data_IF_676953702370
#
_entry.id   IF_676953702370
#
_cell.length_a   1.000
_cell.length_b   1.000
_cell.length_c   1.000
_cell.angle_alpha   90.00
_cell.angle_beta   90.00
_cell.angle_gamma   90.00
#
_symmetry.space_group_name_H-M   'P 1'
#
loop_
_entity.id
_entity.type
_entity.pdbx_description
1 polymer ?
#
# COMPACT_ATOMS: atom_id res chain seq x y z
N UNK A 1 49.58 -25.86 80.45
CA UNK A 1 48.31 -27.24 79.47
C UNK A 1 47.78 -25.45 78.65
N UNK A 2 47.41 -25.33 77.17
CA UNK A 2 46.08 -26.10 76.94
C UNK A 2 45.28 -26.17 77.50
N UNK A 3 43.93 -25.94 76.53
CA UNK A 3 43.77 -25.25 75.80
C UNK A 3 42.24 -24.42 75.68
N UNK A 4 41.31 -24.12 74.84
CA UNK A 4 41.72 -23.61 73.05
C UNK A 4 40.74 -21.93 72.96
N UNK A 5 40.97 -21.35 72.08
CA UNK A 5 40.34 -19.97 71.51
C UNK A 5 39.14 -20.69 70.80
N UNK A 6 37.95 -20.38 70.63
CA UNK A 6 36.69 -19.99 69.97
C UNK A 6 36.33 -19.07 69.22
N UNK A 7 36.10 -18.72 67.77
CA UNK A 7 36.35 -17.97 66.40
C UNK A 7 35.30 -16.83 66.78
N UNK A 8 35.46 -15.77 66.38
CA UNK A 8 34.39 -14.79 66.48
C UNK A 8 33.77 -14.48 64.93
N UNK A 9 32.37 -14.83 64.80
CA UNK A 9 31.98 -15.02 63.41
C UNK A 9 31.93 -13.60 63.05
N UNK A 10 32.54 -12.89 61.77
CA UNK A 10 32.39 -11.64 61.41
C UNK A 10 31.44 -11.88 59.79
N UNK A 11 30.16 -11.26 59.87
CA UNK A 11 29.26 -11.22 58.74
C UNK A 11 29.73 -10.03 58.12
N UNK A 12 30.84 -10.42 56.60
CA UNK A 12 31.14 -9.30 55.98
C UNK A 12 29.87 -8.80 55.35
N UNK A 13 29.46 -7.49 54.99
CA UNK A 13 28.45 -6.62 54.17
C UNK A 13 29.20 -6.59 52.67
N UNK A 14 28.44 -7.50 51.79
CA UNK A 14 29.00 -7.65 50.61
C UNK A 14 27.95 -6.35 49.86
N UNK A 15 28.02 -5.01 49.77
CA UNK A 15 27.53 -3.91 48.99
C UNK A 15 27.88 -4.33 48.00
N UNK A 16 26.53 -4.74 46.83
CA UNK A 16 26.66 -4.79 45.34
C UNK A 16 26.37 -3.79 44.78
N UNK A 17 27.39 -2.93 44.40
CA UNK A 17 26.81 -1.23 43.86
C UNK A 17 26.23 -1.76 42.21
N UNK A 18 24.97 -1.82 42.54
CA UNK A 18 24.12 -1.77 41.36
C UNK A 18 24.45 -0.73 40.42
N UNK A 19 25.47 -0.90 39.25
CA UNK A 19 25.76 0.09 38.59
C UNK A 19 24.20 0.06 37.03
N UNK A 20 23.53 0.89 37.39
CA UNK A 20 21.77 0.96 36.74
C UNK A 20 22.22 1.65 35.39
N UNK A 21 22.95 0.51 34.42
CA UNK A 21 22.83 0.86 33.01
C UNK A 21 21.41 1.18 32.55
N UNK A 22 21.63 2.93 32.60
CA UNK A 22 19.87 3.09 31.49
C UNK A 22 20.26 3.63 30.31
N UNK A 23 19.56 2.26 30.03
CA UNK A 23 19.38 1.52 28.29
C UNK A 23 18.74 2.81 27.76
N UNK A 24 18.91 3.79 27.73
CA UNK A 24 18.64 4.94 26.54
C UNK A 24 18.46 4.02 25.12
N UNK A 25 16.59 3.88 24.67
CA UNK A 25 16.20 3.17 23.82
C UNK A 25 16.62 4.34 22.48
N UNK A 26 17.35 4.53 21.92
CA UNK A 26 17.64 5.04 20.67
C UNK A 26 16.30 5.61 19.75
N UNK A 27 15.35 5.92 19.47
CA UNK A 27 14.05 6.19 19.10
C UNK A 27 14.68 6.85 17.67
N UNK A 28 15.03 6.07 16.38
CA UNK A 28 15.61 6.65 15.48
C UNK A 28 14.36 7.74 14.67
N UNK A 29 14.81 9.15 14.71
CA UNK A 29 13.93 10.57 14.44
C UNK A 29 13.59 10.00 12.94
N UNK A 30 12.35 10.24 12.98
CA UNK A 30 11.47 9.81 11.61
C UNK A 30 12.04 10.64 10.53
N UNK A 31 12.55 9.83 9.43
CA UNK A 31 13.02 10.77 8.37
C UNK A 31 12.57 12.45 8.03
N UNK A 32 12.90 13.27 8.19
CA UNK A 32 12.55 14.25 7.11
C UNK A 32 12.01 14.52 6.21
N UNK A 33 11.26 14.49 5.82
CA UNK A 33 10.49 14.39 4.17
C UNK A 33 9.50 15.74 3.59
N UNK A 34 10.31 16.79 3.11
CA UNK A 34 9.38 17.97 2.86
C UNK A 34 8.46 17.61 1.37
N UNK A 35 7.41 17.47 2.01
CA UNK A 35 6.17 17.23 1.00
C UNK A 35 5.60 18.48 -0.07
N UNK A 36 5.46 17.95 -1.34
CA UNK A 36 4.63 19.19 -2.11
C UNK A 36 2.91 19.49 -1.39
N UNK A 37 2.36 20.50 -1.40
CA UNK A 37 1.40 21.04 -1.32
C UNK A 37 1.08 20.66 0.22
N UNK A 38 0.02 20.23 0.78
CA UNK A 38 0.08 20.69 2.36
C UNK A 38 -0.97 19.11 3.01
N UNK A 39 -1.24 19.11 4.05
CA UNK A 39 -1.60 18.10 5.06
C UNK A 39 -3.54 17.48 4.19
N UNK A 40 -3.47 16.31 3.90
CA UNK A 40 -4.72 15.62 2.56
C UNK A 40 -4.79 15.79 1.42
N UNK A 41 -3.65 16.37 0.82
CA UNK A 41 -3.17 16.57 -0.80
C UNK A 41 -3.05 15.13 -1.44
N UNK A 42 -2.92 15.05 -2.74
CA UNK A 42 -2.66 14.06 -3.80
C UNK A 42 -1.44 13.44 -2.87
N UNK A 43 -0.36 14.55 -2.81
CA UNK A 43 1.19 14.21 -2.28
C UNK A 43 1.07 13.52 -0.20
N UNK A 44 0.13 13.80 0.11
CA UNK A 44 -0.34 12.96 1.58
C UNK A 44 -0.56 11.65 1.45
N UNK A 45 -1.16 11.79 0.54
CA UNK A 45 -2.06 10.14 0.04
C UNK A 45 -1.13 9.39 -0.09
N UNK A 46 -0.15 9.53 -1.16
CA UNK A 46 1.20 8.85 -2.10
C UNK A 46 1.76 8.73 -0.93
N UNK A 47 2.04 9.64 -0.21
CA UNK A 47 3.31 9.44 1.03
C UNK A 47 2.64 8.10 1.92
N UNK A 48 1.30 8.29 2.30
CA UNK A 48 0.70 6.92 3.06
C UNK A 48 1.13 5.73 1.99
N UNK A 49 0.87 5.50 0.73
CA UNK A 49 1.58 4.59 0.23
C UNK A 49 2.74 3.72 0.25
N UNK A 50 3.56 5.06 0.47
CA UNK A 50 5.04 4.75 0.64
C UNK A 50 5.56 4.03 2.34
N UNK A 51 4.82 5.00 2.63
CA UNK A 51 4.83 4.34 4.88
C UNK A 51 4.77 3.09 4.89
N UNK A 52 3.34 2.66 3.86
CA UNK A 52 2.89 1.42 4.24
C UNK A 52 3.39 0.15 3.66
N UNK A 53 4.26 0.45 2.94
CA UNK A 53 5.77 -0.80 2.20
C UNK A 53 6.23 -0.73 3.32
N UNK A 54 6.50 -0.25 3.86
CA UNK A 54 8.32 -0.40 4.83
C UNK A 54 7.67 -0.62 6.48
N UNK A 55 6.44 0.05 6.83
CA UNK A 55 5.93 0.74 7.99
C UNK A 55 7.05 1.79 8.22
N UNK A 56 7.43 2.59 7.35
CA UNK A 56 8.26 3.84 7.43
C UNK A 56 7.34 4.66 8.28
N UNK A 57 7.88 5.15 9.17
CA UNK A 57 7.07 6.79 9.62
C UNK A 57 7.97 7.90 9.18
N UNK A 58 7.48 9.12 8.80
CA UNK A 58 7.88 9.84 8.15
C UNK A 58 7.25 11.45 8.97
N UNK A 59 8.94 12.00 8.64
CA UNK A 59 8.05 13.65 9.50
C UNK A 59 7.95 14.54 8.44
N UNK A 60 6.96 14.72 7.82
CA UNK A 60 5.88 15.53 7.08
C UNK A 60 5.90 17.52 7.27
N UNK A 61 7.21 17.44 6.53
CA UNK A 61 7.18 19.38 6.31
C UNK A 61 7.13 19.39 5.02
N UNK A 62 5.57 20.31 5.03
CA UNK A 62 4.52 20.63 3.86
C UNK A 62 5.10 22.20 3.56
N UNK A 63 5.85 22.13 2.22
CA UNK A 63 6.50 23.12 1.40
C UNK A 63 5.43 23.73 0.79
N UNK A 64 4.20 23.18 0.50
CA UNK A 64 3.54 24.04 -0.74
C UNK A 64 3.75 23.71 -1.89
N UNK A 65 4.94 24.12 -2.80
CA UNK A 65 5.07 24.89 -4.17
C UNK A 65 6.24 24.33 -4.10
N UNK A 66 6.35 23.17 -5.79
CA UNK A 66 7.80 22.49 -5.83
C UNK A 66 8.92 23.16 -5.67
N UNK A 67 9.05 24.54 -6.09
CA UNK A 67 10.24 25.30 -5.59
C UNK A 67 10.58 25.29 -4.13
N UNK A 68 9.60 25.79 -3.81
CA UNK A 68 9.64 25.69 -2.35
C UNK A 68 10.15 24.42 -1.49
N UNK A 69 9.80 23.66 -1.67
CA UNK A 69 10.00 21.93 -1.46
C UNK A 69 11.28 21.44 -2.16
N UNK A 70 11.83 22.00 -3.11
CA UNK A 70 12.97 21.94 -3.46
C UNK A 70 14.07 22.77 -3.01
N UNK A 71 14.18 23.56 -2.56
CA UNK A 71 14.85 24.46 -2.07
C UNK A 71 15.06 24.25 -0.21
N UNK A 72 14.21 23.68 0.04
CA UNK A 72 13.55 23.22 1.88
C UNK A 72 14.88 22.25 1.91
N UNK A 73 14.47 20.84 0.69
CA UNK A 73 14.60 20.09 0.67
C UNK A 73 16.80 19.73 0.70
N UNK A 74 16.91 20.25 -0.54
CA UNK A 74 18.12 20.93 -0.69
C UNK A 74 19.18 21.19 0.34
N UNK A 75 18.61 22.48 0.68
CA UNK A 75 19.36 23.20 1.93
C UNK A 75 19.32 22.32 3.33
N UNK A 76 18.31 21.14 3.91
CA UNK A 76 18.44 20.63 4.82
C UNK A 76 19.13 19.90 4.84
N UNK A 77 19.79 18.97 3.49
CA UNK A 77 19.97 17.60 3.05
C UNK A 77 18.98 16.80 3.39
N UNK A 78 17.29 16.84 3.18
CA UNK A 78 16.43 16.15 3.42
C UNK A 78 16.20 15.55 2.20
N UNK A 79 14.84 14.32 2.08
CA UNK A 79 14.26 14.21 1.29
C UNK A 79 12.76 14.93 0.69
N UNK A 80 12.55 14.74 -0.50
CA UNK A 80 11.46 15.80 -1.36
C UNK A 80 10.44 14.75 -1.41
N UNK A 81 9.32 14.81 -1.46
CA UNK A 81 7.90 14.16 -1.84
C UNK A 81 6.92 14.88 -3.01
N UNK A 82 7.37 14.55 -4.13
CA UNK A 82 6.41 15.72 -5.02
C UNK A 82 6.03 15.01 -6.40
N UNK A 83 4.86 15.25 -6.89
CA UNK A 83 3.95 14.54 -8.40
C UNK A 83 4.59 15.12 -9.74
N UNK A 84 5.49 14.20 -9.99
CA UNK A 84 6.36 14.27 -11.02
C UNK A 84 5.76 14.44 -12.69
N UNK A 85 4.55 13.23 -12.34
CA UNK A 85 3.42 13.35 -13.62
C UNK A 85 2.65 12.58 -13.73
N UNK A 86 1.58 13.30 -14.68
CA UNK A 86 0.28 12.46 -14.66
C UNK A 86 -0.11 12.33 -15.78
N UNK A 87 -0.96 11.35 -16.11
CA UNK A 87 -1.98 11.09 -17.18
C UNK A 87 -2.44 11.94 -18.13
N UNK A 88 -2.90 12.92 -17.47
CA UNK A 88 -3.66 13.53 -18.44
C UNK A 88 -3.43 15.13 -18.82
N UNK A 89 -1.82 15.05 -18.24
CA UNK A 89 -1.31 16.48 -18.54
C UNK A 89 -0.79 16.49 -20.20
N UNK A 90 -0.66 16.74 -21.12
CA UNK A 90 -0.30 16.56 -22.43
C UNK A 90 1.36 16.74 -22.26
N UNK A 91 1.67 15.49 -22.90
CA UNK A 91 3.60 15.30 -22.92
C UNK A 91 3.59 14.70 -21.24
N UNK A 92 2.73 14.22 -20.81
CA UNK A 92 2.53 13.80 -18.83
C UNK A 92 3.46 14.97 -17.95
N UNK A 93 4.63 15.13 -18.06
CA UNK A 93 5.35 15.76 -16.61
C UNK A 93 4.40 17.33 -16.06
N UNK A 94 4.76 17.16 -15.11
CA UNK A 94 4.19 18.36 -14.33
C UNK A 94 4.39 19.63 -14.32
N UNK A 95 3.74 20.41 -14.97
CA UNK A 95 5.07 21.62 -15.07
C UNK A 95 5.70 22.39 -14.61
N UNK A 96 4.98 22.45 -13.09
CA UNK A 96 5.69 23.08 -11.65
C UNK A 96 7.24 22.74 -11.46
N UNK A 97 6.80 21.34 -11.71
CA UNK A 97 8.08 20.39 -11.71
C UNK A 97 9.27 20.87 -12.73
N UNK A 98 8.62 21.01 -13.61
CA UNK A 98 9.63 21.28 -14.69
C UNK A 98 10.85 22.48 -14.51
N UNK A 99 9.62 23.18 -13.97
CA UNK A 99 10.20 25.25 -13.71
C UNK A 99 11.00 24.43 -12.47
N UNK A 100 10.79 23.70 -11.32
CA UNK A 100 11.43 23.92 -10.11
C UNK A 100 12.54 23.27 -10.58
N UNK A 101 13.03 21.88 -10.98
CA UNK A 101 14.13 21.25 -12.33
C UNK A 101 14.87 22.26 -13.10
N UNK A 102 14.76 23.62 -13.12
CA UNK A 102 15.29 24.57 -14.11
C UNK A 102 16.90 24.72 -12.97
N UNK A 103 16.14 25.09 -11.51
CA UNK A 103 16.99 25.27 -10.51
C UNK A 103 17.59 24.36 -9.60
N UNK A 104 17.45 23.00 -10.14
CA UNK A 104 17.65 21.71 -9.21
C UNK A 104 17.46 20.40 -9.64
N UNK A 105 18.77 19.66 -9.10
CA UNK A 105 18.56 18.21 -10.20
C UNK A 105 18.33 17.77 -8.77
N UNK A 106 17.83 16.27 -9.40
CA UNK A 106 17.75 15.12 -8.39
C UNK A 106 19.00 14.47 -8.57
N UNK A 107 19.21 13.87 -7.51
CA UNK A 107 20.75 13.20 -6.97
C UNK A 107 20.31 11.56 -6.88
N UNK A 108 19.09 11.30 -6.16
CA UNK A 108 18.95 9.87 -5.86
C UNK A 108 17.51 10.18 -5.45
N UNK A 109 16.84 8.80 -5.92
CA UNK A 109 15.59 8.49 -6.31
C UNK A 109 14.93 7.05 -5.09
N UNK A 110 14.89 7.18 -3.62
CA UNK A 110 14.71 5.76 -2.69
C UNK A 110 12.77 5.40 -3.06
N UNK A 111 12.36 6.32 -3.38
CA UNK A 111 10.95 5.24 -3.94
C UNK A 111 9.89 6.21 -4.38
N UNK A 112 9.17 5.42 -5.21
CA UNK A 112 8.36 5.62 -6.54
C UNK A 112 7.27 4.82 -6.27
N UNK A 113 6.05 6.03 -6.24
CA UNK A 113 4.21 5.39 -6.25
C UNK A 113 3.59 6.01 -7.60
N UNK A 114 2.50 5.24 -8.17
CA UNK A 114 1.90 5.57 -8.93
C UNK A 114 0.28 5.55 -8.21
N UNK A 115 -0.54 6.61 -7.92
CA UNK A 115 -1.63 6.56 -7.63
C UNK A 115 -3.08 7.04 -7.85
N UNK A 116 -4.21 6.27 -8.44
CA UNK A 116 -5.18 6.78 -8.85
C UNK A 116 -5.35 8.36 -8.13
N UNK A 117 -6.21 8.92 -9.09
CA UNK A 117 -6.49 10.11 -8.57
C UNK A 117 -8.01 10.42 -8.17
N UNK A 118 -8.57 9.41 -7.30
CA UNK A 118 -9.88 9.39 -7.13
C UNK A 118 -10.28 10.88 -5.90
N UNK A 119 -10.89 11.98 -6.76
CA UNK A 119 -11.72 12.85 -6.40
C UNK A 119 -13.14 12.76 -4.89
N UNK A 120 -13.04 12.96 -4.24
CA UNK A 120 -13.98 12.85 -2.95
C UNK A 120 -14.34 14.39 -2.88
N UNK A 121 -15.81 14.14 -2.09
CA UNK A 121 -16.93 15.56 -2.24
C UNK A 121 -16.73 15.79 -0.74
N UNK A 122 -16.16 16.90 -0.38
CA UNK A 122 -16.32 17.27 1.22
C UNK A 122 -17.67 17.95 1.32
N UNK A 123 -17.80 17.84 2.54
CA UNK A 123 -19.07 18.98 3.07
C UNK A 123 -18.97 19.43 4.51
N UNK A 124 -19.28 20.23 5.27
CA UNK A 124 -19.82 20.11 7.09
C UNK A 124 -21.26 19.14 7.35
N UNK A 125 -21.12 19.21 8.27
CA UNK A 125 -22.20 18.23 8.26
C UNK A 125 -23.96 18.75 8.17
N UNK A 126 -24.05 20.20 8.68
CA UNK A 126 -25.02 20.63 7.80
C UNK A 126 -24.72 21.37 7.34
N UNK A 127 -24.28 20.62 5.64
CA UNK A 127 -24.05 21.23 4.52
C UNK A 127 -25.66 21.52 3.83
N UNK A 128 -26.30 22.74 3.52
CA UNK A 128 -27.67 22.94 2.49
C UNK A 128 -27.42 22.76 1.57
N UNK A 129 -27.99 23.02 0.67
CA UNK A 129 -28.22 22.59 -0.86
C UNK A 129 -26.91 23.02 -1.83
N UNK A 130 -26.42 22.57 -1.99
CA UNK A 130 -25.13 22.49 -2.44
C UNK A 130 -24.98 23.10 -3.99
N UNK A 131 -24.38 24.20 -3.74
CA UNK A 131 -24.16 25.15 -5.15
C UNK A 131 -23.16 25.13 -5.58
N UNK A 132 -22.08 24.95 -4.86
CA UNK A 132 -21.05 25.80 -5.36
C UNK A 132 -19.76 24.42 -4.82
N UNK A 133 -18.70 24.50 -5.64
CA UNK A 133 -17.74 23.40 -5.67
C UNK A 133 -16.12 24.09 -5.16
N UNK A 134 -15.13 24.14 -4.00
CA UNK A 134 -14.06 24.42 -4.12
C UNK A 134 -12.98 23.76 -4.23
N UNK A 135 -12.07 24.20 -4.98
CA UNK A 135 -10.91 23.28 -5.33
C UNK A 135 -10.32 24.29 -6.52
N UNK A 136 -8.79 23.34 -6.45
CA UNK A 136 -7.62 23.38 -7.00
C UNK A 136 -8.07 24.07 -8.79
N UNK A 137 -7.62 24.97 -9.80
CA UNK A 137 -8.68 24.78 -10.92
C UNK A 137 -8.25 23.69 -12.10
N UNK A 138 -6.96 22.93 -11.65
CA UNK A 138 -7.11 22.13 -12.37
C UNK A 138 -8.02 20.57 -12.03
N UNK A 139 -8.34 20.55 -10.78
CA UNK A 139 -8.79 19.77 -9.87
C UNK A 139 -10.15 19.96 -10.88
N UNK A 140 -10.78 21.26 -10.60
CA UNK A 140 -12.20 22.08 -10.89
C UNK A 140 -12.49 21.38 -12.71
N UNK A 141 -11.34 21.56 -13.75
CA UNK A 141 -11.70 21.00 -14.87
C UNK A 141 -11.33 19.39 -15.04
N UNK A 142 -11.38 18.41 -14.03
CA UNK A 142 -11.24 17.11 -14.42
C UNK A 142 -12.85 16.77 -13.62
N UNK A 143 -13.53 17.39 -13.42
CA UNK A 143 -14.98 16.75 -12.89
C UNK A 143 -16.02 17.76 -13.50
N UNK A 144 -16.26 17.57 -14.58
CA UNK A 144 -17.15 19.03 -15.56
C UNK A 144 -18.41 18.38 -15.34
N UNK A 145 -18.74 16.70 -16.01
CA UNK A 145 -19.62 15.91 -15.65
C UNK A 145 -20.35 15.94 -14.62
N UNK A 146 -19.68 16.00 -13.44
CA UNK A 146 -20.58 15.87 -11.82
C UNK A 146 -20.94 17.67 -11.53
N UNK A 147 -20.28 18.91 -12.41
CA UNK A 147 -20.21 19.54 -11.98
C UNK A 147 -21.65 20.38 -12.63
N UNK A 148 -22.20 19.87 -14.17
CA UNK A 148 -22.88 20.08 -14.89
C UNK A 148 -23.84 19.54 -14.47
N UNK A 149 -24.45 17.88 -13.50
CA UNK A 149 -25.19 16.99 -13.56
C UNK A 149 -26.31 17.58 -12.29
N UNK A 150 -25.04 18.36 -11.55
CA UNK A 150 -25.60 19.11 -10.30
C UNK A 150 -26.09 20.45 -10.04
N UNK A 151 -25.49 21.19 -11.49
CA UNK A 151 -25.81 22.41 -11.59
C UNK A 151 -24.51 23.55 -10.75
N UNK A 152 -24.10 22.93 -10.55
CA UNK A 152 -22.48 23.38 -9.30
C UNK A 152 -21.56 24.74 -9.85
N UNK A 153 -21.63 25.36 -9.35
CA UNK A 153 -20.68 26.46 -9.51
C UNK A 153 -19.69 26.35 -9.21
N UNK A 154 -18.21 26.53 -9.95
CA UNK A 154 -16.94 26.33 -9.48
C UNK A 154 -16.73 27.79 -8.38
N UNK A 155 -15.81 27.74 -7.27
CA UNK A 155 -14.57 28.27 -6.75
C UNK A 155 -13.35 28.61 -6.77
N UNK A 156 -12.37 28.33 -7.40
CA UNK A 156 -11.03 28.35 -7.90
C UNK A 156 -10.48 28.67 -6.56
N UNK A 157 -9.65 28.12 -5.94
CA UNK A 157 -9.17 27.87 -4.66
C UNK A 157 -7.31 27.80 -5.11
N UNK A 158 -6.21 28.67 -6.27
CA UNK A 158 -5.26 28.46 -6.55
C UNK A 158 -4.10 27.77 -5.95
N UNK A 159 -4.00 28.08 -4.44
CA UNK A 159 -3.54 27.00 -3.43
C UNK A 159 -3.26 25.96 -3.49
N UNK A 160 -4.28 25.21 -3.69
CA UNK A 160 -4.29 23.54 -3.79
C UNK A 160 -5.76 22.93 -3.51
N UNK A 161 -6.31 21.42 -3.25
CA UNK A 161 -7.58 21.27 -2.86
C UNK A 161 -7.25 21.26 -1.37
N UNK A 162 -6.36 20.69 -1.08
CA UNK A 162 -6.21 21.06 1.06
C UNK A 162 -6.53 22.47 0.89
N UNK A 163 -6.02 23.52 0.72
CA UNK A 163 -6.57 24.75 0.81
C UNK A 163 -8.14 24.79 1.08
N UNK A 164 -8.75 24.82 -0.33
CA UNK A 164 -10.04 24.57 -0.06
C UNK A 164 -10.64 23.57 1.08
N UNK A 165 -10.05 22.47 1.48
CA UNK A 165 -10.76 21.83 2.23
C UNK A 165 -10.59 22.23 3.83
N UNK A 166 -9.21 23.07 3.95
CA UNK A 166 -8.73 24.27 4.96
C UNK A 166 -9.84 25.19 5.25
N UNK A 167 -10.30 25.98 4.32
CA UNK A 167 -11.18 26.72 4.14
C UNK A 167 -12.92 26.49 4.52
N UNK A 168 -12.98 25.59 4.16
CA UNK A 168 -14.29 24.95 4.24
C UNK A 168 -14.17 24.38 5.92
N UNK A 169 -13.31 23.81 6.38
CA UNK A 169 -13.16 23.01 7.63
C UNK A 169 -12.60 24.49 9.08
N UNK A 170 -12.50 25.44 8.72
CA UNK A 170 -12.11 26.84 9.04
C UNK A 170 -13.24 28.04 9.01
N UNK A 171 -14.80 27.44 8.06
CA UNK A 171 -15.65 28.57 8.00
C UNK A 171 -15.71 28.98 6.83
N UNK A 172 -14.47 29.47 5.79
CA UNK A 172 -14.39 31.22 5.12
C UNK A 172 -15.40 30.45 4.06
N UNK A 173 -15.97 29.41 3.84
CA UNK A 173 -16.98 29.17 2.57
C UNK A 173 -18.82 28.51 3.46
N UNK A 174 -19.88 29.56 3.24
CA UNK A 174 -21.22 29.44 3.07
C UNK A 174 -21.51 28.02 3.42
N UNK A 175 -22.54 27.47 4.06
CA UNK A 175 -22.78 25.93 3.72
C UNK A 175 -23.33 25.77 2.84
N UNK A 176 -23.63 26.13 1.73
CA UNK A 176 -23.84 25.62 0.26
C UNK A 176 -22.84 25.30 -0.48
N UNK A 177 -21.72 25.53 0.11
CA UNK A 177 -20.40 25.19 -0.66
C UNK A 177 -19.77 23.97 0.14
N UNK A 178 -18.95 23.07 -0.87
CA UNK A 178 -18.21 21.60 -0.69
C UNK A 178 -17.23 21.81 -1.16
N UNK A 179 -15.70 21.21 -0.66
CA UNK A 179 -14.92 21.16 -1.23
C UNK A 179 -14.30 20.27 -1.61
N UNK A 180 -13.33 19.67 -2.69
CA UNK A 180 -12.94 18.56 -3.69
C UNK A 180 -11.52 18.32 -3.46
N UNK A 181 -11.58 17.20 -2.92
CA UNK A 181 -9.73 16.82 -3.04
C UNK A 181 -9.28 14.87 -3.13
N UNK A 182 -8.42 15.13 -2.40
CA UNK A 182 -8.04 13.58 -1.99
C UNK A 182 -9.05 12.86 -0.90
N UNK A 183 -9.55 11.88 -1.02
CA UNK A 183 -10.30 10.95 0.28
C UNK A 183 -9.90 11.21 1.27
N UNK A 184 -7.83 11.34 1.65
CA UNK A 184 -7.31 11.51 2.85
C UNK A 184 -7.58 12.56 3.32
N UNK A 185 -8.20 13.87 2.76
CA UNK A 185 -8.74 14.88 3.57
C UNK A 185 -10.08 14.57 4.58
N UNK A 186 -10.05 13.35 4.85
CA UNK A 186 -11.20 12.67 5.79
C UNK A 186 -10.45 12.84 7.32
N UNK A 187 -9.35 12.17 7.40
CA UNK A 187 -8.42 11.42 8.09
C UNK A 187 -8.02 13.17 9.11
N UNK A 188 -7.62 14.20 7.68
CA UNK A 188 -6.72 15.69 8.15
C UNK A 188 -7.75 16.58 8.29
N UNK A 189 -9.38 16.92 8.31
CA UNK A 189 -10.23 17.57 8.42
C UNK A 189 -11.26 16.79 9.01
N UNK A 190 -11.67 16.09 10.24
CA UNK A 190 -12.41 15.68 10.67
C UNK A 190 -14.10 16.11 11.17
N UNK A 191 -13.83 17.45 11.13
CA UNK A 191 -14.94 18.35 11.00
C UNK A 191 -16.05 18.37 9.37
N UNK A 192 -15.09 17.79 8.24
CA UNK A 192 -15.51 17.61 7.14
C UNK A 192 -16.44 16.16 7.07
N UNK A 193 -17.31 16.07 6.15
CA UNK A 193 -18.25 14.97 6.30
C UNK A 193 -17.72 14.24 4.62
N UNK A 194 -17.32 13.52 4.62
CA UNK A 194 -17.47 12.93 2.96
C UNK A 194 -18.70 12.59 2.44
N UNK A 195 -19.41 13.16 1.11
CA UNK A 195 -20.57 12.97 0.77
C UNK A 195 -20.57 12.17 -0.65
N UNK A 196 -19.48 11.98 -1.24
CA UNK A 196 -19.21 11.15 -2.37
C UNK A 196 -18.14 10.91 -3.30
N UNK A 197 -17.61 10.01 -3.44
CA UNK A 197 -16.44 9.24 -3.90
C UNK A 197 -16.08 9.20 -5.42
N UNK A 198 -15.14 8.97 -6.62
CA UNK A 198 -15.02 8.71 -7.61
C UNK A 198 -15.39 9.46 -8.45
N UNK A 199 -15.81 11.42 -8.27
CA UNK A 199 -16.27 11.84 -9.28
C UNK A 199 -15.68 12.93 -10.58
N UNK A 200 -14.30 12.05 -10.31
CA UNK A 200 -13.53 12.81 -11.84
C UNK A 200 -13.96 12.33 -12.92
N UNK A 201 -13.98 12.98 -14.17
CA UNK A 201 -14.85 12.64 -15.33
C UNK A 201 -13.70 11.56 -15.90
N UNK A 202 -12.50 11.28 -15.63
CA UNK A 202 -11.73 10.22 -15.87
C UNK A 202 -11.09 9.35 -15.01
N UNK A 203 -11.80 8.08 -15.17
CA UNK A 203 -11.18 7.40 -13.44
C UNK A 203 -9.86 6.87 -14.12
N UNK A 204 -9.22 6.35 -15.36
CA UNK A 204 -7.66 5.82 -15.47
C UNK A 204 -6.79 6.76 -15.36
N UNK A 205 -7.05 8.24 -14.70
CA UNK A 205 -6.69 9.43 -14.20
C UNK A 205 -5.55 9.26 -12.86
N UNK A 206 -4.11 8.83 -13.47
CA UNK A 206 -3.31 8.31 -12.34
C UNK A 206 -2.31 9.41 -12.49
N UNK A 207 -1.49 9.35 -11.24
CA UNK A 207 -0.16 10.56 -10.86
C UNK A 207 0.63 9.63 -10.33
N UNK A 208 2.33 9.83 -11.17
CA UNK A 208 3.55 9.14 -10.50
C UNK A 208 3.81 10.35 -9.59
N UNK A 209 4.70 9.88 -8.42
CA UNK A 209 5.03 10.43 -7.11
C UNK A 209 6.19 9.86 -6.67
N UNK A 210 7.03 10.69 -6.06
CA UNK A 210 8.92 10.14 -5.99
C UNK A 210 9.21 11.00 -4.98
N UNK A 211 9.90 10.00 -4.10
CA UNK A 211 10.58 9.85 -2.70
C UNK A 211 12.51 10.42 -3.38
N UNK A 212 12.68 11.44 -3.17
CA UNK A 212 14.27 12.25 -4.11
C UNK A 212 15.15 12.49 -3.30
N UNK A 213 16.09 12.81 -3.31
CA UNK A 213 17.27 13.55 -2.89
C UNK A 213 17.47 14.99 -4.30
N UNK A 214 17.78 15.86 -3.64
CA UNK A 214 18.24 17.23 -4.58
C UNK A 214 19.24 17.56 -3.95
N UNK A 215 19.71 18.64 -5.32
CA UNK A 215 20.84 19.23 -5.11
C UNK A 215 20.31 20.33 -5.63
N UNK A 216 20.98 21.82 -5.64
CA UNK A 216 21.01 22.98 -6.07
C UNK A 216 21.85 23.05 -7.59
N UNK A 217 21.16 23.51 -8.61
CA UNK A 217 22.50 23.57 -9.88
C UNK A 217 23.09 24.51 -9.69
N UNK A 218 24.45 24.46 -10.19
CA UNK A 218 25.23 25.36 -10.27
C UNK A 218 24.62 27.09 -10.96
N UNK A 219 23.95 26.75 -12.32
CA UNK A 219 23.35 27.45 -12.96
C UNK A 219 22.15 27.40 -13.67
N UNK A 220 21.03 28.04 -13.56
CA UNK A 220 19.63 27.92 -13.92
C UNK A 220 19.52 27.13 -15.55
N UNK A 221 18.80 26.08 -15.87
CA UNK A 221 19.05 25.19 -17.39
C UNK A 221 17.67 26.37 -18.17
N UNK A 222 17.46 25.59 -19.06
CA UNK A 222 16.22 25.86 -20.17
C UNK A 222 15.48 25.08 -19.36
N UNK A 223 14.09 25.03 -20.09
CA UNK A 223 12.69 24.58 -20.27
C UNK A 223 13.37 22.95 -20.67
N UNK A 224 13.72 22.44 -21.58
CA UNK A 224 13.97 21.59 -22.42
C UNK A 224 15.12 20.70 -21.72
N UNK A 225 15.99 21.06 -21.10
CA UNK A 225 16.82 20.62 -20.25
C UNK A 225 16.26 19.86 -19.19
N UNK A 226 15.29 20.83 -18.08
CA UNK A 226 14.71 20.47 -17.11
C UNK A 226 13.75 19.10 -17.56
N UNK A 227 12.88 19.52 -18.70
CA UNK A 227 12.26 18.25 -19.41
C UNK A 227 13.02 17.70 -19.66
N UNK A 228 13.85 17.23 -19.84
CA UNK A 228 15.07 16.13 -20.54
C UNK A 228 15.42 15.41 -19.05
N UNK A 229 15.70 16.17 -18.04
CA UNK A 229 15.54 15.46 -16.66
C UNK A 229 14.55 14.95 -15.84
N UNK A 230 13.61 15.63 -16.08
CA UNK A 230 12.81 15.57 -15.57
C UNK A 230 12.07 14.04 -16.00
N UNK A 231 12.18 13.78 -17.60
CA UNK A 231 12.01 12.93 -18.53
C UNK A 231 12.66 11.33 -17.42
N UNK A 232 13.93 11.65 -17.38
CA UNK A 232 14.75 10.55 -16.81
C UNK A 232 14.44 9.95 -15.31
N UNK A 233 14.04 10.61 -14.48
CA UNK A 233 13.70 10.39 -13.27
C UNK A 233 12.18 10.03 -13.53
N UNK A 234 11.58 10.23 -14.52
CA UNK A 234 10.25 9.75 -14.08
C UNK A 234 10.35 7.87 -15.12
N UNK A 235 11.52 7.99 -16.24
CA UNK A 235 11.95 6.65 -16.34
C UNK A 235 12.22 5.40 -15.36
N UNK A 236 13.11 6.16 -14.40
CA UNK A 236 14.12 5.45 -13.07
C UNK A 236 12.67 5.23 -12.38
N UNK A 237 11.66 6.04 -11.83
CA UNK A 237 10.83 6.05 -11.47
C UNK A 237 9.45 4.49 -11.52
N UNK A 238 9.13 4.21 -13.06
CA UNK A 238 8.32 3.82 -13.83
C UNK A 238 9.20 2.57 -13.79
N UNK A 239 10.49 2.29 -13.75
CA UNK A 239 11.39 0.89 -13.48
C UNK A 239 11.19 -0.07 -12.31
N UNK A 240 11.09 1.24 -11.39
CA UNK A 240 10.59 0.68 -9.75
C UNK A 240 9.53 0.43 -9.66
N UNK A 241 8.24 0.72 -9.87
CA UNK A 241 7.27 0.62 -9.93
C UNK A 241 6.83 -0.80 -10.54
N UNK A 242 7.31 -0.87 -11.77
CA UNK A 242 7.01 -2.33 -12.39
C UNK A 242 7.56 -3.71 -12.25
N UNK A 243 9.35 -2.93 -11.11
CA UNK A 243 9.94 -4.26 -10.92
C UNK A 243 9.40 -4.68 -9.73
N UNK A 244 8.13 -3.90 -8.85
CA UNK A 244 7.48 -3.83 -7.71
C UNK A 244 6.08 -4.80 -8.17
N UNK A 245 5.61 -4.15 -9.11
CA UNK A 245 4.03 -5.18 -9.71
C UNK A 245 4.52 -6.08 -10.34
N UNK A 246 5.58 -6.76 -11.24
CA UNK A 246 6.30 -8.25 -11.69
C UNK A 246 6.60 -8.67 -10.43
N UNK A 247 7.35 -8.57 -9.59
CA UNK A 247 7.21 -9.34 -7.98
C UNK A 247 5.99 -9.53 -7.86
N UNK A 248 5.14 -8.27 -7.85
CA UNK A 248 3.63 -8.94 -7.03
C UNK A 248 2.73 -10.27 -8.00
N UNK A 249 3.04 -9.74 -9.08
CA UNK A 249 2.36 -10.54 -10.40
C UNK A 249 2.97 -12.16 -10.46
N UNK A 250 3.67 -12.17 -9.86
CA UNK A 250 4.73 -13.73 -9.42
C UNK A 250 3.89 -14.22 -7.97
N UNK A 251 4.16 -13.90 -7.19
CA UNK A 251 3.20 -14.35 -6.21
C UNK A 251 1.60 -14.75 -6.41
N UNK A 252 0.97 -13.61 -7.17
CA UNK A 252 -0.45 -13.59 -7.45
C UNK A 252 -0.25 -15.02 -8.42
N UNK A 253 0.22 -14.99 -9.50
CA UNK A 253 0.16 -16.46 -10.33
C UNK A 253 0.44 -17.76 -9.70
N UNK A 254 1.24 -18.17 -8.54
CA UNK A 254 1.34 -18.86 -8.02
C UNK A 254 -0.30 -18.98 -7.45
N UNK A 255 -0.75 -18.47 -6.82
CA UNK A 255 -1.80 -18.28 -5.80
C UNK A 255 -3.01 -18.69 -7.03
N UNK A 256 -3.28 -18.29 -7.89
CA UNK A 256 -3.88 -18.55 -9.20
C UNK A 256 -3.95 -19.67 -9.81
N UNK A 257 -2.40 -20.88 -10.05
CA UNK A 257 -2.35 -21.81 -10.17
C UNK A 257 -2.41 -22.39 -9.15
N UNK A 258 -2.81 -22.03 -7.86
CA UNK A 258 -2.88 -23.28 -6.82
C UNK A 258 -5.18 -23.26 -6.45
N UNK A 259 -5.87 -22.16 -7.15
CA UNK A 259 -7.25 -22.28 -6.71
C UNK A 259 -7.46 -22.92 -7.87
N UNK A 260 -6.82 -22.36 -9.44
CA UNK A 260 -7.23 -23.65 -10.30
C UNK A 260 -7.17 -25.15 -10.14
N UNK A 261 -6.74 -25.58 -9.04
CA UNK A 261 -6.76 -26.99 -9.44
C UNK A 261 -7.68 -27.35 -8.18
N UNK A 262 -8.62 -26.71 -7.96
CA UNK A 262 -9.83 -26.72 -7.17
C UNK A 262 -10.95 -27.61 -7.97
N UNK A 263 -10.63 -27.12 -9.42
CA UNK A 263 -11.84 -28.43 -10.27
C UNK A 263 -11.45 -29.83 -10.15
N UNK A 264 -10.13 -30.10 -10.02
CA UNK A 264 -10.12 -31.70 -9.97
C UNK A 264 -10.01 -31.62 -8.52
N UNK A 265 -9.95 -31.40 -7.78
CA UNK A 265 -10.46 -31.37 -6.52
C UNK A 265 -11.87 -31.82 -5.87
N UNK A 266 -12.34 -31.03 -6.97
CA UNK A 266 -14.05 -31.01 -6.66
C UNK A 266 -14.41 -32.36 -7.27
N UNK A 267 -13.88 -32.77 -8.57
CA UNK A 267 -13.76 -33.67 -8.81
C UNK A 267 -13.69 -34.94 -8.40
N UNK A 268 -12.49 -35.25 -8.04
CA UNK A 268 -12.58 -36.25 -7.11
C UNK A 268 -12.94 -36.05 -5.75
N UNK A 269 -13.38 -35.66 -5.21
CA UNK A 269 -14.21 -35.78 -4.35
C UNK A 269 -15.98 -36.06 -4.62
N UNK A 270 -16.38 -35.51 -5.89
CA UNK A 270 -17.77 -36.14 -6.41
C UNK A 270 -17.38 -37.58 -6.61
N UNK A 271 -16.44 -37.95 -7.61
CA UNK A 271 -15.92 -39.30 -8.16
C UNK A 271 -15.88 -40.69 -7.14
N UNK A 272 -15.58 -40.01 -5.59
CA UNK A 272 -15.39 -41.03 -4.17
C UNK A 272 -16.37 -40.29 -3.29
N UNK A 273 -17.31 -39.79 -3.27
CA UNK A 273 -18.61 -39.57 -2.49
C UNK A 273 -17.94 -38.86 -1.13
N UNK A 274 -16.94 -37.81 -1.45
CA UNK A 274 -16.55 -37.43 -0.07
C UNK A 274 -17.14 -35.86 -0.10
N UNK A 275 -17.02 -35.15 1.20
CA UNK A 275 -17.15 -34.11 1.86
C UNK A 275 -16.34 -32.86 1.23
N UNK A 276 -16.88 -31.36 0.77
CA UNK A 276 -15.76 -30.43 0.25
C UNK A 276 -15.00 -30.39 1.82
N UNK A 277 -15.99 -29.86 2.79
CA UNK A 277 -14.99 -29.65 3.74
C UNK A 277 -14.40 -30.99 4.44
N UNK A 278 -13.02 -30.79 5.52
CA UNK A 278 -12.19 -32.27 5.38
C UNK A 278 -11.06 -31.37 6.71
N UNK A 279 -11.62 -31.26 7.68
CA UNK A 279 -11.50 -30.84 8.97
C UNK A 279 -10.33 -31.28 9.45
N UNK A 280 -9.71 -32.84 9.22
CA UNK A 280 -8.22 -33.49 9.19
C UNK A 280 -7.64 -32.68 8.35
N UNK A 281 -7.56 -32.67 7.30
CA UNK A 281 -6.88 -31.85 6.54
C UNK A 281 -6.56 -30.89 6.17
N UNK A 282 -7.57 -29.72 6.79
CA UNK A 282 -7.10 -28.04 7.01
C UNK A 282 -6.94 -28.03 7.96
N UNK A 283 -6.64 -28.70 8.52
CA UNK A 283 -5.36 -28.74 10.03
C UNK A 283 -4.00 -29.37 9.68
N UNK A 284 -4.03 -30.18 9.11
CA UNK A 284 -2.60 -30.40 8.07
C UNK A 284 -2.30 -29.56 7.15
N UNK A 285 -2.91 -29.08 6.42
CA UNK A 285 -2.57 -28.04 5.37
C UNK A 285 -2.44 -26.81 6.01
N UNK A 286 -2.77 -26.21 7.18
CA UNK A 286 -2.09 -24.80 7.99
C UNK A 286 -1.29 -25.35 8.84
N UNK A 287 -1.44 -26.61 9.41
CA UNK A 287 0.40 -26.42 10.27
C UNK A 287 1.64 -26.64 8.92
N UNK A 288 1.45 -27.31 7.87
CA UNK A 288 2.59 -27.51 6.85
C UNK A 288 2.76 -25.63 6.47
N UNK A 289 1.75 -25.31 6.41
CA UNK A 289 2.06 -23.69 5.74
C UNK A 289 2.40 -22.86 7.10
N UNK A 290 2.36 -22.41 8.48
CA UNK A 290 3.22 -22.12 9.00
C UNK A 290 4.33 -22.67 9.61
N UNK A 291 4.54 -23.68 9.49
CA UNK A 291 5.97 -24.35 9.47
C UNK A 291 7.27 -23.66 8.50
N UNK A 292 6.89 -23.78 7.35
CA UNK A 292 6.88 -23.41 5.96
C UNK A 292 7.00 -21.43 5.98
N UNK A 293 6.08 -20.94 7.06
CA UNK A 293 6.49 -19.28 7.49
C UNK A 293 7.46 -19.44 7.90
N UNK A 294 7.46 -20.15 9.17
CA UNK A 294 8.70 -20.27 9.82
C UNK A 294 10.31 -19.80 9.29
N UNK A 295 10.38 -20.71 8.51
CA UNK A 295 11.02 -20.99 7.92
C UNK A 295 11.76 -19.59 6.93
N UNK A 296 10.87 -19.19 5.82
CA UNK A 296 10.86 -18.11 5.06
C UNK A 296 10.55 -16.92 5.98
N UNK A 297 11.04 -17.04 7.04
CA UNK A 297 10.73 -15.66 7.78
C UNK A 297 9.54 -14.59 8.09
N UNK A 298 8.24 -15.48 7.66
CA UNK A 298 6.77 -14.83 7.91
C UNK A 298 6.34 -14.73 8.78
N UNK A 299 5.60 -14.03 9.39
CA UNK A 299 5.04 -13.76 10.81
C UNK A 299 3.28 -15.17 10.47
N UNK A 300 3.72 -16.02 11.47
CA UNK A 300 2.75 -17.01 11.45
C UNK A 300 1.44 -16.60 11.50
N UNK A 301 0.96 -15.36 12.23
CA UNK A 301 -0.14 -14.81 12.74
C UNK A 301 -1.17 -14.46 11.28
N UNK A 302 -0.29 -14.11 10.75
CA UNK A 302 -0.71 -13.56 9.43
C UNK A 302 -0.34 -14.20 8.06
N UNK A 303 0.32 -15.23 8.23
CA UNK A 303 0.29 -16.05 7.42
C UNK A 303 -0.81 -17.22 7.95
N UNK A 304 -1.29 -17.64 9.11
CA UNK A 304 -2.61 -18.68 9.13
C UNK A 304 -4.02 -17.73 8.83
N UNK A 305 -4.08 -16.01 8.74
CA UNK A 305 -4.94 -15.79 8.19
C UNK A 305 -5.05 -15.55 6.70
N UNK A 306 -4.07 -15.51 5.93
CA UNK A 306 -4.18 -15.51 4.29
C UNK A 306 -4.11 -17.12 4.09
N UNK A 307 -3.84 -18.51 4.81
CA UNK A 307 -4.09 -19.88 4.18
C UNK A 307 -5.65 -19.85 4.62
N UNK A 308 -6.04 -19.79 5.37
CA UNK A 308 -7.17 -19.75 5.49
C UNK A 308 -8.24 -19.22 4.67
N UNK A 309 -8.49 -17.97 4.10
CA UNK A 309 -8.32 -17.22 3.06
C UNK A 309 -8.59 -17.96 2.14
N UNK A 310 -7.57 -18.10 1.61
CA UNK A 310 -6.92 -19.37 0.71
C UNK A 310 -7.72 -20.74 1.03
N UNK A 311 -8.06 -21.39 1.34
CA UNK A 311 -9.03 -22.46 2.07
C UNK A 311 -10.49 -22.10 1.75
N UNK A 312 -10.98 -21.21 2.46
CA UNK A 312 -12.17 -20.75 1.78
C UNK A 312 -12.41 -20.34 0.60
N UNK A 313 -11.76 -19.70 0.01
CA UNK A 313 -12.22 -19.51 -1.59
C UNK A 313 -11.99 -21.14 -2.46
N UNK A 314 -11.16 -21.77 -1.77
CA UNK A 314 -10.61 -23.25 -2.32
C UNK A 314 -12.04 -23.68 -2.17
N UNK A 315 -12.81 -23.45 -1.42
CA UNK A 315 -14.08 -24.37 -0.54
C UNK A 315 -14.96 -23.87 -1.40
N UNK A 316 -15.29 -22.38 -1.62
CA UNK A 316 -16.38 -21.50 -2.51
C UNK A 316 -16.17 -21.91 -4.00
N UNK A 317 -15.33 -22.42 -4.66
CA UNK A 317 -14.98 -22.97 -5.80
C UNK A 317 -15.42 -24.24 -6.04
N UNK A 318 -15.05 -25.00 -5.08
CA UNK A 318 -15.70 -26.29 -5.31
C UNK A 318 -16.77 -26.36 -4.85
N UNK A 319 -17.52 -25.66 -3.97
CA UNK A 319 -19.20 -25.52 -3.82
C UNK A 319 -19.82 -25.42 -5.22
N UNK A 320 -19.41 -24.26 -6.02
CA UNK A 320 -19.74 -23.57 -7.33
C UNK A 320 -19.77 -24.89 -8.46
N UNK A 321 -18.70 -25.29 -9.01
CA UNK A 321 -18.60 -26.68 -9.41
C UNK A 321 -19.45 -27.77 -9.09
N UNK A 322 -19.54 -28.03 -7.67
CA UNK A 322 -20.39 -29.32 -7.67
C UNK A 322 -21.90 -28.66 -7.70
N UNK A 323 -22.14 -27.77 -7.73
CA UNK A 323 -23.90 -27.09 -8.22
C UNK A 323 -23.84 -26.76 -9.51
N UNK A 324 -22.78 -26.55 -10.26
CA UNK A 324 -23.06 -26.47 -11.55
C UNK A 324 -23.37 -28.06 -12.12
N UNK A 325 -22.72 -28.99 -11.81
CA UNK A 325 -22.64 -30.10 -12.07
C UNK A 325 -23.95 -31.09 -11.51
N UNK A 326 -24.93 -30.80 -11.17
CA UNK A 326 -26.49 -31.17 -10.54
C UNK A 326 -26.98 -31.07 -12.28
N UNK A 327 -26.94 -30.17 -13.00
CA UNK A 327 -27.40 -29.62 -14.18
C UNK A 327 -26.14 -30.38 -15.68
N UNK A 328 -25.04 -30.10 -15.01
CA UNK A 328 -24.41 -30.62 -16.30
C UNK A 328 -23.80 -31.98 -16.11
N UNK A 329 -24.02 -33.23 -15.17
CA UNK A 329 -23.50 -33.92 -14.77
C UNK A 329 -22.19 -34.08 -14.04
N UNK A 330 -21.52 -34.52 -13.34
CA UNK A 330 -20.08 -34.76 -12.75
C UNK A 330 -19.15 -35.35 -14.21
N UNK A 331 -18.27 -34.59 -14.57
CA UNK A 331 -17.39 -35.04 -15.31
C UNK A 331 -16.97 -35.93 -15.22
N UNK A 332 -16.86 -37.22 -16.50
CA UNK A 332 -15.94 -38.12 -16.43
C UNK A 332 -14.62 -38.08 -16.57
N UNK A 333 -13.76 -37.70 -15.74
CA UNK A 333 -12.29 -37.64 -15.62
C UNK A 333 -12.04 -38.34 -14.17
N UNK A 334 -10.72 -38.68 -14.21
CA UNK A 334 -10.50 -39.10 -12.79
C UNK A 334 -9.25 -38.12 -12.51
N UNK A 335 -9.33 -37.74 -11.38
CA UNK A 335 -7.95 -37.12 -11.05
C UNK A 335 -7.10 -38.18 -9.83
N UNK A 336 -5.88 -37.81 -9.75
CA UNK A 336 -5.27 -38.36 -8.51
C UNK A 336 -4.92 -37.52 -7.43
N UNK A 337 -5.55 -37.74 -6.72
CA UNK A 337 -5.21 -37.06 -5.44
C UNK A 337 -4.36 -36.76 -4.79
N UNK A 338 -3.04 -37.76 -4.72
CA UNK A 338 -2.15 -37.94 -4.15
C UNK A 338 -0.93 -37.02 -4.93
N UNK A 339 -0.95 -36.69 -6.41
CA UNK A 339 -0.12 -35.87 -7.29
C UNK A 339 -0.93 -34.60 -6.83
N UNK A 340 -2.45 -34.41 -6.55
CA UNK A 340 -2.90 -32.79 -6.44
C UNK A 340 -2.24 -32.16 -4.81
N UNK A 341 -2.67 -33.28 -4.19
CA UNK A 341 -2.15 -33.12 -2.82
C UNK A 341 0.03 -32.68 -2.85
N UNK A 342 0.41 -33.03 -3.62
CA UNK A 342 2.06 -32.75 -3.80
C UNK A 342 2.02 -31.58 -4.66
N UNK A 343 1.36 -31.55 -5.53
CA UNK A 343 1.28 -30.04 -6.72
C UNK A 343 0.59 -28.73 -5.52
N UNK A 344 -0.44 -28.96 -4.26
CA UNK A 344 -1.19 -27.88 -3.90
C UNK A 344 0.25 -27.48 -2.87
N UNK A 345 1.42 -28.59 -1.71
CA UNK A 345 1.71 -28.18 -1.21
C UNK A 345 3.04 -27.63 -1.57
N UNK A 346 3.82 -27.95 -3.29
CA UNK A 346 4.62 -27.39 -3.49
C UNK A 346 4.15 -25.85 -4.25
N UNK A 347 2.89 -25.33 -4.53
CA UNK A 347 2.46 -24.47 -5.02
C UNK A 347 2.03 -23.48 -3.20
N UNK A 348 2.20 -24.49 -2.02
CA UNK A 348 2.02 -23.67 -0.75
C UNK A 348 3.18 -23.03 -0.59
N UNK A 349 4.41 -23.93 -0.36
CA UNK A 349 5.78 -23.30 -0.33
C UNK A 349 6.10 -22.08 -1.01
N UNK A 350 6.31 -22.27 -2.44
CA UNK A 350 6.66 -21.49 -3.85
C UNK A 350 5.93 -20.13 -3.53
N UNK A 351 4.83 -20.05 -3.05
CA UNK A 351 3.52 -18.85 -2.45
C UNK A 351 4.27 -17.72 -1.60
N UNK A 352 4.79 -19.08 -0.33
CA UNK A 352 5.65 -18.27 0.94
C UNK A 352 7.09 -17.62 0.40
N UNK A 353 7.76 -18.52 -0.12
CA UNK A 353 8.80 -18.23 -0.76
C UNK A 353 8.98 -17.16 -1.58
N UNK A 354 8.00 -17.28 -2.77
CA UNK A 354 7.72 -15.91 -3.53
C UNK A 354 7.54 -14.38 -2.89
N UNK A 355 6.98 -14.86 -1.77
CA UNK A 355 6.13 -13.74 -0.66
C UNK A 355 7.23 -13.16 0.27
N UNK A 356 8.17 -14.16 0.46
CA UNK A 356 8.85 -13.34 1.15
C UNK A 356 10.30 -12.47 0.81
N UNK A 357 10.47 -13.19 -0.45
CA UNK A 357 11.19 -12.53 -1.04
C UNK A 357 10.69 -10.73 -1.89
N UNK A 358 9.44 -11.16 -2.02
CA UNK A 358 9.09 -9.83 -2.86
C UNK A 358 8.55 -8.76 -1.65
N UNK A 359 8.25 -9.37 0.25
CA UNK A 359 8.15 -8.84 0.98
C UNK A 359 9.93 -8.17 1.86
N UNK A 360 10.67 -8.71 1.36
CA UNK A 360 12.07 -8.22 1.40
C UNK A 360 12.61 -7.31 0.52
N UNK A 361 12.44 -7.16 -0.76
CA UNK A 361 12.73 -6.59 -1.95
C UNK A 361 12.26 -5.42 -2.14
N UNK A 362 10.79 -5.12 -1.99
CA UNK A 362 9.67 -3.76 -2.43
C UNK A 362 8.88 -4.10 -0.65
N UNK A 363 8.87 -4.34 0.14
CA UNK A 363 7.98 -4.22 1.52
C UNK A 363 6.74 -5.13 1.08
N UNK A 364 5.92 -4.48 2.05
CA UNK A 364 4.13 -5.01 2.04
C UNK A 364 3.29 -4.79 1.05
N UNK A 365 2.45 -5.58 0.76
CA UNK A 365 1.36 -5.80 -0.34
C UNK A 365 0.57 -4.58 -0.01
N UNK A 366 0.47 -3.23 -0.33
CA UNK A 366 -0.41 -2.08 -0.52
C UNK A 366 -1.88 -2.31 -1.35
N UNK A 367 -2.43 -1.34 -1.24
CA UNK A 367 -3.65 -1.06 -2.06
C UNK A 367 -3.26 -0.78 -3.61
N UNK A 368 -1.90 -0.04 -3.57
CA UNK A 368 -1.86 0.02 -5.51
C UNK A 368 -1.17 -1.11 -5.94
N UNK A 369 -1.45 -2.66 -5.70
CA UNK A 369 -1.19 -3.86 -6.15
C UNK A 369 -2.42 -4.93 -6.18
N UNK A 370 -3.39 -3.88 -6.07
CA UNK A 370 -4.91 -4.63 -6.18
C UNK A 370 -5.43 -4.96 -7.57
N UNK A 371 -5.16 -3.63 -8.19
CA UNK A 371 -5.34 -4.32 -9.46
C UNK A 371 -5.04 -5.39 -10.26
N UNK A 372 -3.65 -5.55 -10.23
CA UNK A 372 -2.92 -6.06 -10.35
C UNK A 372 -3.17 -7.75 -10.33
N UNK A 373 -3.52 -8.03 -8.74
CA UNK A 373 -3.65 -8.73 -8.17
C UNK A 373 -5.31 -9.37 -8.84
N UNK A 374 -6.53 -8.74 -9.16
CA UNK A 374 -7.54 -9.01 -10.18
C UNK A 374 -7.50 -9.18 -11.16
N UNK A 375 -6.42 -8.43 -11.86
CA UNK A 375 -6.04 -8.91 -12.87
C UNK A 375 -5.47 -10.54 -13.44
N UNK A 376 -4.65 -10.96 -12.28
CA UNK A 376 -3.69 -11.83 -12.57
C UNK A 376 -4.55 -13.69 -11.61
N UNK A 377 -5.84 -13.03 -11.01
CA UNK A 377 -6.46 -14.26 -10.51
C UNK A 377 -7.81 -14.51 -11.45
N UNK A 378 -7.63 -15.01 -12.30
CA UNK A 378 -8.39 -15.73 -13.74
C UNK A 378 -9.18 -17.06 -13.20
N UNK A 379 -8.62 -17.80 -12.55
CA UNK A 379 -9.44 -18.85 -12.12
C UNK A 379 -10.78 -18.69 -11.90
N UNK A 380 -11.45 -20.03 -12.99
CA UNK A 380 -12.82 -20.21 -12.97
C UNK A 380 -14.06 -20.55 -11.73
N UNK A 381 -14.91 -19.83 -11.46
CA UNK A 381 -15.98 -19.76 -10.21
C UNK A 381 -15.58 -19.56 -9.15
N UNK A 382 -14.20 -18.30 -9.21
CA UNK A 382 -13.62 -17.40 -8.15
C UNK A 382 -13.78 -15.93 -8.53
N UNK A 383 -15.00 -15.55 -7.48
CA UNK A 383 -15.88 -14.03 -7.46
C UNK A 383 -14.82 -13.42 -6.76
N UNK A 384 -15.41 -11.77 -6.95
CA UNK A 384 -15.08 -10.74 -6.45
C UNK A 384 -15.09 -10.24 -5.12
N UNK A 385 -15.80 -11.19 -4.68
CA UNK A 385 -15.93 -11.22 -3.27
C UNK A 385 -14.73 -12.06 -2.22
N UNK A 386 -14.38 -13.26 -3.50
CA UNK A 386 -13.51 -13.95 -2.81
C UNK A 386 -11.90 -13.49 -2.67
N UNK A 387 -11.80 -12.79 -3.91
CA UNK A 387 -10.71 -12.06 -4.45
C UNK A 387 -10.64 -11.20 -2.88
N UNK A 388 -11.40 -10.14 -3.14
CA UNK A 388 -11.62 -9.09 -2.20
C UNK A 388 -10.98 -9.70 -0.43
N UNK A 389 -11.50 -10.65 -0.04
CA UNK A 389 -11.77 -11.33 1.17
C UNK A 389 -10.27 -12.17 1.28
N UNK A 390 -9.53 -12.35 -0.34
CA UNK A 390 -8.18 -12.85 -0.03
C UNK A 390 -7.08 -11.89 0.00
N UNK A 391 -7.44 -11.13 -1.02
CA UNK A 391 -6.29 -9.88 -1.25
C UNK A 391 -6.11 -9.33 0.11
N UNK A 392 -6.86 -9.15 0.85
CA UNK A 392 -7.16 -8.45 2.22
C UNK A 392 -6.07 -9.27 3.10
N UNK A 393 -6.23 -10.75 3.14
CA UNK A 393 -5.94 -11.31 3.91
C UNK A 393 -3.92 -11.57 3.39
N UNK A 394 -3.68 -11.02 2.45
CA UNK A 394 -2.40 -11.41 2.06
C UNK A 394 -1.65 -9.70 2.42
N UNK A 395 -2.53 -8.97 2.15
CA UNK A 395 -2.24 -7.80 2.66
C UNK A 395 -1.60 -7.32 4.14
N UNK A 396 -2.37 -8.59 4.87
CA UNK A 396 -2.20 -8.50 6.11
C UNK A 396 -0.21 -9.35 6.82
N UNK A 397 0.35 -10.12 5.67
CA UNK A 397 1.03 -10.63 5.65
C UNK A 397 2.65 -10.19 5.92
N UNK A 398 3.31 -10.11 6.53
CA UNK A 398 4.65 -9.48 7.05
C UNK A 398 5.67 -10.54 7.47
N UNK A 399 6.59 -10.18 7.11
CA UNK A 399 8.25 -10.40 7.60
C UNK A 399 8.69 -10.32 9.15
N UNK A 400 9.09 -11.12 9.86
CA UNK A 400 10.08 -11.41 11.15
C UNK A 400 10.82 -10.83 10.79
N UNK A 401 11.20 -9.59 11.87
CA UNK A 401 12.06 -8.31 11.65
C UNK A 401 13.16 -9.28 12.41
N UNK A 402 14.49 -8.99 11.96
CA UNK A 402 15.93 -9.85 12.00
C UNK A 402 15.88 -11.31 11.82
N UNK A 403 15.18 -11.88 11.24
CA UNK A 403 15.07 -13.00 10.84
C UNK A 403 15.90 -13.63 9.68
N UNK A 404 17.24 -13.89 9.68
CA UNK A 404 17.60 -14.66 8.55
C UNK A 404 16.75 -16.14 7.73
N UNK A 405 16.34 -16.11 7.16
CA UNK A 405 15.95 -17.46 6.30
C UNK A 405 17.05 -18.77 6.75
N UNK A 406 16.17 -19.53 6.87
CA UNK A 406 17.09 -21.38 6.79
C UNK A 406 17.29 -22.28 5.77
N UNK A 407 18.50 -22.02 4.95
CA UNK A 407 18.54 -22.58 3.47
C UNK A 407 17.72 -23.91 4.00
#
# INVERSE_FOLDING_TARGET
MIYLWKPLQLRLLSHLLASSVLLSAVIAEAAPVYVQAGPGSFNHAALDLLADRNAETFQRLYSGTPDNTYATAAENNAWAFSALANSTIEGQLVPAIVNAMRNYRVIELKASVHMPIEMCVFGLNNTSKITHAASHPAALKQINRWLSVHQIKTKPVPKGTNEAARLLADGKFNQNTVAIGSCALKAVYPKLTLREVGIQDNADNQTLFALMKLEKRPHKVNVDEARTALKQVVVQAQTQINARSDSGKSVFSLIDKRLAQMQSVALFKANKHKPIEDLSREVVVLSQALEQARQQCLDTNSVKAFFQAQMDAAKAIQYRYRAQWLAEGVPNKTADLTKLRHSLNHLGSAILETLTSHLAKHGNLTPELEPVFNAVLVTDNLTGKDKQRLYRALQSVRRVKNCQATD
#
